data_IF_471022258239
#
_entry.id   IF_471022258239
#
_cell.length_a   1.000
_cell.length_b   1.000
_cell.length_c   1.000
_cell.angle_alpha   90.00
_cell.angle_beta   90.00
_cell.angle_gamma   90.00
#
_symmetry.space_group_name_H-M   'P 1'
#
loop_
_entity.id
_entity.type
_entity.pdbx_description
1 polymer ?
#
# COMPACT_ATOMS: atom_id res chain seq x y z
N UNK A 1 25.09 -10.47 -9.27
CA UNK A 1 23.63 -9.12 -9.45
C UNK A 1 22.68 -9.87 -10.05
N UNK A 2 21.71 -9.68 -10.24
CA UNK A 2 20.91 -10.41 -10.98
C UNK A 2 20.28 -9.40 -11.62
N UNK A 3 20.58 -9.12 -12.90
CA UNK A 3 19.95 -8.30 -13.94
C UNK A 3 18.33 -7.61 -13.74
N UNK A 4 18.08 -6.95 -14.16
CA UNK A 4 16.78 -6.39 -14.28
C UNK A 4 15.78 -7.09 -15.38
N UNK A 5 14.63 -7.32 -14.95
CA UNK A 5 14.09 -7.93 -16.29
C UNK A 5 13.85 -6.68 -17.35
N UNK A 6 13.72 -6.92 -18.79
CA UNK A 6 13.23 -6.06 -19.55
C UNK A 6 11.86 -6.14 -20.58
N UNK A 7 11.21 -7.29 -19.80
CA UNK A 7 9.90 -7.44 -20.09
C UNK A 7 8.96 -7.22 -18.53
N UNK A 8 7.83 -6.37 -18.90
CA UNK A 8 7.07 -6.30 -17.99
C UNK A 8 6.76 -7.83 -16.84
N UNK A 9 6.52 -7.56 -15.68
CA UNK A 9 6.24 -8.64 -14.77
C UNK A 9 5.03 -8.37 -13.67
N UNK A 10 3.92 -9.33 -13.77
CA UNK A 10 3.16 -9.25 -13.04
C UNK A 10 3.20 -10.28 -11.41
N UNK A 11 2.78 -10.57 -10.38
CA UNK A 11 3.09 -10.85 -9.32
C UNK A 11 1.46 -10.86 -8.36
N UNK A 12 1.16 -11.80 -7.90
CA UNK A 12 -0.47 -11.85 -7.01
C UNK A 12 0.42 -11.74 -5.56
N UNK A 13 -0.46 -11.04 -5.43
CA UNK A 13 0.45 -10.59 -3.60
C UNK A 13 -1.06 -10.28 -2.62
N UNK A 14 -0.96 -10.86 -1.57
CA UNK A 14 -1.79 -10.90 -0.37
C UNK A 14 -1.72 -10.05 0.55
N UNK A 15 -2.93 -8.79 0.77
CA UNK A 15 -2.85 -7.70 1.78
C UNK A 15 -2.37 -7.92 3.49
N UNK A 16 -1.92 -7.27 3.43
CA UNK A 16 -2.04 -7.15 5.44
C UNK A 16 -2.45 -6.35 6.21
N UNK A 17 -2.92 -6.56 7.14
CA UNK A 17 -3.92 -5.37 7.86
C UNK A 17 -2.74 -4.37 8.53
N UNK A 18 -3.01 -3.05 8.36
CA UNK A 18 -2.39 -2.10 8.47
C UNK A 18 -1.59 -1.92 10.14
N UNK A 19 -2.49 -2.25 10.81
CA UNK A 19 -1.96 -2.59 12.36
C UNK A 19 -0.85 -3.81 12.74
N UNK A 20 -1.73 -4.92 11.97
CA UNK A 20 -0.20 -6.10 12.10
C UNK A 20 1.02 -5.30 11.51
N UNK A 21 1.05 -4.76 10.19
CA UNK A 21 1.96 -3.92 9.78
C UNK A 21 2.80 -3.16 10.73
N UNK A 22 1.89 -2.27 10.86
CA UNK A 22 2.66 -1.51 11.46
C UNK A 22 3.52 -2.06 13.18
N UNK A 23 2.98 -2.67 13.62
CA UNK A 23 3.48 -4.02 14.79
C UNK A 23 4.19 -4.50 14.43
N UNK A 24 4.55 -5.30 13.01
CA UNK A 24 6.04 -5.68 12.93
C UNK A 24 7.07 -4.83 12.47
N UNK A 25 6.45 -3.48 12.33
CA UNK A 25 7.83 -2.84 11.87
C UNK A 25 8.20 -2.14 13.24
N UNK A 26 7.51 -1.59 14.20
CA UNK A 26 7.57 -1.47 15.77
C UNK A 26 8.46 -2.23 16.23
N UNK A 27 8.38 -3.87 15.72
CA UNK A 27 9.44 -4.79 16.40
C UNK A 27 10.61 -4.88 16.17
N UNK A 28 10.66 -4.61 15.19
CA UNK A 28 12.07 -4.04 13.96
C UNK A 28 13.00 -3.40 14.33
N UNK A 29 12.49 -2.60 14.32
CA UNK A 29 12.79 -0.51 14.75
C UNK A 29 12.17 -0.45 15.83
N UNK A 30 12.70 -0.48 17.04
CA UNK A 30 11.71 0.36 18.28
C UNK A 30 12.80 1.55 18.41
N UNK A 31 11.37 2.19 18.65
CA UNK A 31 11.53 3.57 18.70
C UNK A 31 11.43 4.19 17.34
N UNK A 32 10.24 3.61 16.20
CA UNK A 32 10.08 4.28 14.77
C UNK A 32 9.15 5.03 14.87
N UNK A 33 8.21 4.68 16.23
CA UNK A 33 6.73 5.71 16.61
C UNK A 33 7.61 7.10 16.66
N UNK A 34 9.17 7.03 17.37
CA UNK A 34 9.39 8.34 18.26
C UNK A 34 10.12 9.04 16.98
N UNK A 35 10.35 8.41 16.31
CA UNK A 35 10.89 9.57 15.20
C UNK A 35 10.17 10.64 14.58
N UNK A 36 10.67 11.85 15.44
CA UNK A 36 10.04 12.89 15.46
C UNK A 36 10.56 13.85 13.81
N UNK A 37 11.68 13.16 13.27
CA UNK A 37 12.45 13.71 12.39
C UNK A 37 11.91 13.28 10.63
N UNK A 38 10.36 12.34 10.95
CA UNK A 38 9.83 12.22 10.05
C UNK A 38 8.21 13.02 10.11
N UNK A 39 8.30 14.15 9.17
CA UNK A 39 6.86 14.63 9.50
C UNK A 39 5.80 13.61 8.58
N UNK A 40 5.39 13.15 9.56
CA UNK A 40 4.43 12.27 8.99
C UNK A 40 4.38 10.32 9.57
N UNK A 41 5.32 10.54 9.95
CA UNK A 41 6.05 9.18 10.45
C UNK A 41 5.56 7.96 9.53
N UNK A 42 5.57 6.64 10.23
CA UNK A 42 4.61 5.83 9.55
C UNK A 42 3.40 5.91 10.19
N UNK A 43 2.42 6.75 9.08
CA UNK A 43 1.08 6.84 9.32
C UNK A 43 0.34 5.46 8.35
N UNK A 44 -0.51 4.58 9.62
CA UNK A 44 -0.77 3.63 9.56
C UNK A 44 -2.06 3.88 8.57
N UNK A 45 -3.06 5.25 8.12
CA UNK A 45 -4.01 5.22 7.22
C UNK A 45 -3.29 5.93 6.02
N UNK A 46 -2.09 6.02 5.88
CA UNK A 46 -1.80 6.71 4.44
C UNK A 46 -0.80 5.10 3.66
N UNK A 47 -0.53 4.09 4.46
CA UNK A 47 0.16 3.02 3.88
C UNK A 47 -0.87 1.69 3.43
N UNK A 48 -0.60 0.73 2.94
CA UNK A 48 -0.92 -0.57 2.40
C UNK A 48 0.08 -1.49 2.87
N UNK A 49 -0.09 -2.64 3.30
CA UNK A 49 0.83 -3.45 3.45
C UNK A 49 0.53 -4.60 2.84
N UNK A 50 1.75 -5.25 2.10
CA UNK A 50 1.35 -6.70 1.92
C UNK A 50 2.21 -7.81 2.05
N UNK A 51 2.26 -8.91 2.05
CA UNK A 51 3.22 -10.03 2.37
C UNK A 51 3.90 -10.83 1.44
N UNK A 52 5.61 -10.43 1.62
CA UNK A 52 6.30 -10.74 0.24
C UNK A 52 6.14 -12.44 0.89
N UNK A 53 6.14 -13.17 -0.23
CA UNK A 53 6.34 -14.65 0.04
C UNK A 53 6.89 -15.39 -1.26
N UNK A 54 7.59 -16.44 -1.53
CA UNK A 54 8.04 -17.36 -2.37
C UNK A 54 8.43 -16.78 -3.49
N UNK A 55 9.39 -15.72 -3.01
CA UNK A 55 10.30 -14.87 -4.29
C UNK A 55 9.69 -13.64 -4.73
N UNK A 56 8.57 -13.84 -4.53
CA UNK A 56 7.54 -12.68 -5.15
C UNK A 56 7.14 -11.68 -4.52
N UNK A 57 7.57 -10.61 -4.62
CA UNK A 57 7.82 -9.39 -3.99
C UNK A 57 8.27 -7.81 -4.86
N UNK A 58 7.88 -7.11 -4.45
CA UNK A 58 8.51 -5.58 -4.91
C UNK A 58 9.79 -5.91 -4.70
N UNK A 59 10.63 -4.97 -5.66
CA UNK A 59 12.22 -4.68 -5.80
C UNK A 59 12.31 -3.69 -6.37
N UNK A 60 14.12 -3.62 -6.28
CA UNK A 60 14.67 -2.47 -6.81
C UNK A 60 14.12 -2.43 -8.51
N UNK A 61 13.32 -1.70 -8.46
CA UNK A 61 13.28 -1.22 -10.18
C UNK A 61 11.18 -1.06 -10.22
N UNK A 62 10.59 -1.67 -9.21
CA UNK A 62 9.60 -1.30 -8.74
C UNK A 62 8.94 -0.06 -7.92
N UNK A 63 10.00 0.73 -7.60
CA UNK A 63 9.46 1.95 -7.30
C UNK A 63 8.41 2.81 -7.66
N UNK A 64 7.08 3.02 -7.55
CA UNK A 64 6.53 3.69 -8.24
C UNK A 64 5.50 2.73 -8.75
N UNK A 65 5.42 1.42 -8.93
CA UNK A 65 4.45 0.54 -9.71
C UNK A 65 3.22 0.29 -9.23
N UNK A 66 2.18 0.21 -9.57
CA UNK A 66 0.70 0.26 -9.00
C UNK A 66 0.74 -1.43 -8.44
N UNK A 67 -0.27 -0.61 -7.59
CA UNK A 67 -0.67 -1.99 -7.06
C UNK A 67 -2.45 -2.18 -7.19
N UNK A 68 -2.78 -2.82 -8.03
CA UNK A 68 -4.42 -2.60 -8.23
C UNK A 68 -5.44 -4.12 -7.97
N UNK A 69 -6.04 -3.71 -7.20
CA UNK A 69 -7.33 -4.68 -7.06
C UNK A 69 -8.04 -5.00 -8.35
N UNK A 70 -7.57 -5.81 -9.28
CA UNK A 70 -7.72 -6.31 -10.20
C UNK A 70 -9.68 -6.49 -10.54
N UNK A 71 -10.06 -6.91 -9.53
CA UNK A 71 -11.64 -7.58 -9.58
C UNK A 71 -12.68 -6.39 -9.62
N UNK A 72 -12.07 -4.92 -9.09
CA UNK A 72 -12.63 -3.82 -9.38
C UNK A 72 -11.89 -3.10 -10.33
N UNK A 73 -10.37 -3.46 -10.86
CA UNK A 73 -9.85 -2.56 -11.93
C UNK A 73 -9.70 -1.36 -11.11
N UNK A 74 -9.21 -1.34 -9.63
CA UNK A 74 -8.93 0.13 -9.06
C UNK A 74 -7.43 0.46 -8.36
N UNK A 75 -6.34 1.08 -9.38
CA UNK A 75 -5.65 1.78 -8.08
C UNK A 75 -5.57 1.85 -6.67
N UNK A 76 -4.82 0.82 -6.19
CA UNK A 76 -5.09 1.06 -4.39
C UNK A 76 -3.80 1.20 -3.61
N UNK A 77 -2.91 1.06 -4.76
CA UNK A 77 -1.37 1.51 -4.25
C UNK A 77 -0.16 1.80 -5.10
N UNK A 78 0.59 2.51 -4.10
CA UNK A 78 1.77 2.80 -5.03
C UNK A 78 2.91 1.85 -4.23
N UNK A 79 4.22 1.46 -4.78
CA UNK A 79 5.10 0.91 -4.48
C UNK A 79 6.00 1.49 -3.58
N UNK A 80 6.10 1.84 -2.19
CA UNK A 80 6.99 2.71 -2.14
C UNK A 80 8.47 1.99 -0.74
N UNK A 81 8.32 0.85 -0.72
CA UNK A 81 9.66 0.55 0.17
C UNK A 81 9.20 -0.78 0.31
N UNK A 82 10.42 -1.87 0.41
CA UNK A 82 10.89 -3.18 1.11
C UNK A 82 12.02 -2.65 1.60
N UNK A 83 12.49 -3.70 2.36
CA UNK A 83 13.22 -3.98 3.39
C UNK A 83 13.60 -6.07 3.36
N UNK A 84 15.30 -5.95 3.34
CA UNK A 84 15.70 -7.18 2.64
C UNK A 84 15.81 -7.58 1.39
N UNK A 85 15.70 -8.67 1.63
CA UNK A 85 15.74 -9.25 -0.44
C UNK A 85 14.38 -9.55 -0.65
N UNK A 86 14.19 -9.14 -1.89
CA UNK A 86 13.01 -9.35 -2.93
C UNK A 86 11.83 -10.71 -2.33
N UNK A 87 11.03 -10.40 -2.01
CA UNK A 87 10.06 -12.13 -1.67
C UNK A 87 10.42 -12.65 -0.67
N UNK A 88 11.37 -12.14 -0.03
CA UNK A 88 12.34 -13.13 1.39
C UNK A 88 12.59 -12.46 2.26
N UNK A 89 11.14 -11.34 2.85
CA UNK A 89 11.49 -11.06 3.96
C UNK A 89 10.48 -11.22 5.15
N UNK A 90 10.81 -11.01 5.98
CA UNK A 90 10.03 -11.01 7.34
C UNK A 90 9.09 -9.69 7.43
N UNK A 91 9.14 -9.06 7.29
CA UNK A 91 8.82 -7.14 7.22
C UNK A 91 7.65 -7.05 6.12
N UNK A 92 6.53 -6.79 6.04
CA UNK A 92 5.68 -6.79 5.35
C UNK A 92 6.22 -5.49 4.04
N UNK A 93 5.65 -5.65 2.31
CA UNK A 93 6.10 -4.50 1.65
C UNK A 93 5.50 -3.44 1.83
N UNK A 94 6.18 -2.29 2.00
CA UNK A 94 4.86 -0.92 1.88
C UNK A 94 4.36 -0.16 0.55
N UNK A 95 3.44 0.30 0.26
CA UNK A 95 3.02 1.04 -0.35
C UNK A 95 2.16 1.96 -0.25
N UNK A 96 2.28 3.54 -0.63
CA UNK A 96 1.20 4.51 -0.20
C UNK A 96 -0.15 4.13 -0.94
N UNK A 97 -1.19 4.37 0.20
CA UNK A 97 -2.69 4.40 0.21
C UNK A 97 -3.24 5.13 -0.76
N UNK A 98 -3.52 5.20 -1.99
CA UNK A 98 -4.00 6.18 -3.30
C UNK A 98 -5.16 6.89 -2.38
N UNK A 99 -6.08 6.19 -1.86
CA UNK A 99 -6.99 6.34 -1.06
C UNK A 99 -6.77 7.74 -0.35
N UNK A 100 -5.93 7.94 0.38
CA UNK A 100 -5.36 8.68 1.41
C UNK A 100 -5.18 9.93 0.82
N UNK A 101 -4.63 10.36 -0.84
CA UNK A 101 -4.36 11.27 -1.29
C UNK A 101 -5.33 12.09 -2.29
N UNK A 102 -6.76 11.15 -2.46
CA UNK A 102 -7.26 11.32 -3.52
C UNK A 102 -7.68 13.40 -3.62
N UNK A 103 -8.07 13.94 -2.57
CA UNK A 103 -8.47 14.88 -2.43
C UNK A 103 -7.04 15.90 -3.03
N UNK A 104 -5.57 15.48 -2.66
CA UNK A 104 -4.75 15.94 -3.59
C UNK A 104 -4.30 15.54 -4.79
N UNK A 105 -4.89 14.23 -5.07
CA UNK A 105 -4.41 14.00 -6.73
C UNK A 105 -5.85 14.71 -7.79
N UNK A 106 -6.94 15.29 -6.93
CA UNK A 106 -8.51 15.61 -7.23
C UNK A 106 -7.24 17.27 -7.41
N UNK A 107 -6.84 17.95 -7.28
CA UNK A 107 -6.30 19.35 -6.50
C UNK A 107 -5.67 19.53 -7.88
N UNK A 108 -4.94 18.88 -8.17
CA UNK A 108 -3.60 18.47 -8.71
C UNK A 108 -3.58 17.76 -10.16
N UNK A 109 -4.33 17.34 -10.29
CA UNK A 109 -5.16 16.15 -11.51
C UNK A 109 -6.25 16.45 -11.87
N UNK A 110 -6.30 17.78 -11.54
CA UNK A 110 -8.22 17.91 -12.22
C UNK A 110 -8.04 18.96 -13.36
N UNK A 111 -8.49 18.60 -14.87
CA UNK A 111 -7.73 19.33 -15.96
C UNK A 111 -9.35 20.07 -16.15
N UNK A 112 -9.47 22.01 -15.98
CA UNK A 112 -10.37 22.15 -16.05
C UNK A 112 -11.44 22.43 -17.15
N UNK A 113 -11.90 22.30 -17.00
CA UNK A 113 -13.50 21.90 -17.95
C UNK A 113 -13.88 21.10 -18.12
N UNK A 114 -12.72 19.44 -17.72
CA UNK A 114 -13.39 18.05 -17.74
C UNK A 114 -13.75 17.66 -16.40
N UNK A 115 -14.99 17.67 -16.59
CA UNK A 115 -16.05 16.73 -15.65
C UNK A 115 -15.83 15.41 -15.44
N UNK A 116 -14.80 15.57 -14.20
CA UNK A 116 -13.98 13.63 -14.26
C UNK A 116 -15.43 13.06 -13.42
N UNK A 117 -15.98 12.06 -14.38
CA UNK A 117 -17.40 11.00 -13.61
C UNK A 117 -16.30 10.12 -12.59
N UNK A 118 -15.50 11.29 -11.45
CA UNK A 118 -15.32 10.41 -10.45
C UNK A 118 -16.51 10.21 -9.70
N UNK A 119 -16.66 8.77 -9.71
CA UNK A 119 -17.53 7.90 -9.15
C UNK A 119 -16.75 7.65 -7.65
N UNK A 120 -16.60 8.50 -6.87
CA UNK A 120 -16.20 8.09 -5.72
C UNK A 120 -17.31 7.57 -4.85
N UNK A 121 -16.58 5.75 -4.40
CA UNK A 121 -17.35 5.10 -3.50
C UNK A 121 -18.11 6.41 -3.01
N UNK A 122 -19.53 6.49 -2.71
CA UNK A 122 -20.70 7.28 -2.01
C UNK A 122 -20.71 6.77 -0.60
N UNK A 123 -19.89 6.28 0.14
CA UNK A 123 -19.69 5.90 1.78
C UNK A 123 -18.52 6.30 2.18
N UNK A 124 -17.77 7.25 1.69
CA UNK A 124 -16.51 8.45 3.04
C UNK A 124 -18.28 9.26 3.44
N UNK A 125 -18.73 9.12 4.41
CA UNK A 125 -19.27 9.98 5.59
C UNK A 125 -18.34 11.14 5.12
N UNK A 126 -18.86 12.39 5.08
CA UNK A 126 -18.32 13.56 4.72
C UNK A 126 -17.52 14.04 6.13
N UNK A 127 -16.24 13.85 6.41
CA UNK A 127 -15.32 14.28 7.36
C UNK A 127 -15.64 16.16 7.05
N UNK A 128 -16.59 16.39 7.09
CA UNK A 128 -16.48 18.13 7.28
C UNK A 128 -17.48 18.61 8.42
N UNK A 129 -17.17 19.05 9.44
CA UNK A 129 -17.10 19.77 10.71
C UNK A 129 -17.55 18.66 12.00
N UNK A 130 -16.86 19.17 12.90
CA UNK A 130 -17.53 18.92 14.50
C UNK A 130 -18.71 18.00 15.24
N UNK A 131 -18.40 16.93 15.70
CA UNK A 131 -18.96 16.90 17.17
C UNK A 131 -18.23 15.62 17.72
N UNK A 132 -17.79 16.29 18.80
CA UNK A 132 -16.98 15.06 19.81
C UNK A 132 -18.03 14.04 19.72
N UNK A 133 -17.43 12.63 19.59
CA UNK A 133 -18.09 11.50 19.96
C UNK A 133 -17.45 10.85 20.63
N UNK A 134 -17.92 10.41 22.05
CA UNK A 134 -18.10 9.51 23.01
C UNK A 134 -17.46 8.18 22.37
N UNK A 135 -16.24 7.69 22.66
CA UNK A 135 -16.11 6.22 22.81
C UNK A 135 -17.49 5.50 23.49
N UNK A 136 -18.10 5.21 23.43
CA UNK A 136 -19.12 4.14 23.02
C UNK A 136 -19.24 2.76 22.27
N UNK A 137 -19.14 1.34 22.69
CA UNK A 137 -18.66 0.37 21.66
C UNK A 137 -19.91 0.05 20.94
N UNK A 138 -18.76 0.16 19.74
CA UNK A 138 -19.40 -1.09 18.23
C UNK A 138 -18.93 -1.55 17.89
N UNK A 139 -18.85 -2.70 17.70
CA UNK A 139 -18.01 -3.46 17.15
C UNK A 139 -17.85 -3.45 15.58
N UNK A 140 -16.90 -2.52 15.02
CA UNK A 140 -16.98 -2.51 13.53
C UNK A 140 -16.24 -3.94 12.87
N UNK A 141 -17.28 -4.54 12.30
CA UNK A 141 -16.95 -5.58 11.51
C UNK A 141 -16.01 -5.21 10.24
N UNK A 142 -14.39 -5.78 10.90
CA UNK A 142 -13.47 -5.48 9.48
C UNK A 142 -13.89 -6.75 8.55
N UNK A 143 -14.20 -6.07 7.27
CA UNK A 143 -15.04 -7.31 6.07
C UNK A 143 -13.66 -8.24 6.08
N UNK A 144 -13.60 -9.52 6.82
CA UNK A 144 -12.83 -10.81 6.15
C UNK A 144 -12.79 -11.02 5.01
N UNK A 145 -12.41 -10.56 4.20
CA UNK A 145 -12.79 -10.77 2.87
C UNK A 145 -10.62 -10.93 1.55
N UNK A 146 -10.16 -12.03 1.68
CA UNK A 146 -9.30 -11.67 0.80
C UNK A 146 -9.58 -10.90 -0.38
N UNK A 147 -8.54 -9.96 -0.42
CA UNK A 147 -8.67 -9.29 -1.26
C UNK A 147 -7.41 -9.65 -1.92
N UNK A 148 -7.73 -10.46 -3.10
CA UNK A 148 -6.72 -10.85 -4.44
C UNK A 148 -5.96 -9.06 -5.04
N UNK A 149 -5.09 -8.65 -4.67
CA UNK A 149 -4.27 -7.91 -4.84
C UNK A 149 -3.30 -7.96 -6.03
N UNK A 150 -3.03 -7.14 -7.10
CA UNK A 150 -1.79 -7.67 -7.61
C UNK A 150 -1.03 -6.35 -7.96
N UNK A 151 0.35 -6.65 -7.51
CA UNK A 151 1.64 -5.59 -8.41
C UNK A 151 1.83 -5.36 -10.01
N UNK A 152 1.78 -4.86 -10.61
CA UNK A 152 2.20 -5.02 -11.79
C UNK A 152 3.44 -3.86 -12.09
N UNK A 153 4.82 -4.49 -12.21
CA UNK A 153 5.83 -3.81 -12.29
C UNK A 153 7.02 -4.08 -13.14
N UNK A 154 8.04 -3.70 -13.22
CA UNK A 154 9.36 -4.22 -14.05
C UNK A 154 10.35 -4.28 -12.44
N UNK A 155 10.22 -5.43 -12.01
CA UNK A 155 11.19 -6.13 -11.76
C UNK A 155 10.69 -7.16 -10.58
N UNK A 156 9.96 -8.47 -11.58
CA UNK A 156 10.37 -9.70 -10.56
C UNK A 156 12.09 -10.22 -10.79
N UNK A 157 12.79 -9.65 -9.65
CA UNK A 157 13.70 -10.33 -9.08
C UNK A 157 13.76 -11.91 -9.42
N UNK A 158 14.12 -12.57 -10.72
CA UNK A 158 14.51 -13.46 -10.87
C UNK A 158 15.06 -14.54 -8.98
N UNK A 159 14.25 -15.36 -8.57
CA UNK A 159 14.99 -16.17 -7.62
C UNK A 159 16.57 -16.32 -7.96
N UNK A 160 17.42 -16.10 -7.66
CA UNK A 160 18.87 -16.62 -7.95
C UNK A 160 18.65 -17.86 -7.56
N UNK A 161 19.02 -18.48 -9.22
CA UNK A 161 19.52 -19.81 -8.75
C UNK A 161 20.56 -20.14 -8.37
N UNK A 162 20.79 -20.47 -7.38
CA UNK A 162 22.32 -20.94 -6.68
C UNK A 162 22.18 -21.94 -6.32
N UNK A 163 22.69 -22.71 -7.07
CA UNK A 163 23.40 -24.19 -6.94
C UNK A 163 22.03 -25.44 -6.87
#
# INVERSE_FOLDING_TARGET
>A
MSSLSNKLQEIHISGVSAKTCYKKYLKRYPGLDKLLNFPGGFMIDTKICTKPGDGQGICEGDSGAPLVDRKRFKLVGIASATVGICGYSELPELFTRVSAYLDWIRKHASIPGVKTKTQHCKNTLAVTKKTAISFGGSTGTIAKGSKSLQIIGIASAKPSKTG
#
